data_IF_288309995014
#
_entry.id   IF_288309995014
#
_cell.length_a   1.000
_cell.length_b   1.000
_cell.length_c   1.000
_cell.angle_alpha   90.00
_cell.angle_beta   90.00
_cell.angle_gamma   90.00
#
_symmetry.space_group_name_H-M   'P 1'
#
loop_
_entity.id
_entity.type
_entity.pdbx_description
1 polymer ?
#
# COMPACT_ATOMS: atom_id res chain seq x y z
N UNK A 1 -41.24 -57.20 -5.28
CA UNK A 1 -40.57 -56.69 -4.31
C UNK A 1 -39.08 -56.45 -4.55
N UNK A 2 -38.43 -57.01 -4.89
CA UNK A 2 -36.58 -56.42 -4.88
C UNK A 2 -35.99 -55.40 -5.35
N UNK A 3 -37.02 -55.08 -6.84
CA UNK A 3 -36.12 -54.18 -7.12
C UNK A 3 -36.60 -52.56 -6.43
N UNK A 4 -37.67 -52.39 -5.19
CA UNK A 4 -37.65 -50.91 -4.43
C UNK A 4 -36.68 -51.27 -3.52
N UNK A 5 -36.66 -52.62 -2.69
CA UNK A 5 -36.02 -52.33 -1.64
C UNK A 5 -34.22 -52.20 -1.89
N UNK A 6 -33.77 -52.62 -3.07
CA UNK A 6 -32.74 -52.11 -3.19
C UNK A 6 -32.61 -50.35 -3.71
N UNK A 7 -33.40 -49.87 -4.48
CA UNK A 7 -33.41 -48.35 -4.42
C UNK A 7 -33.35 -47.48 -3.31
N UNK A 8 -34.07 -48.24 -2.07
CA UNK A 8 -34.24 -47.45 -1.34
C UNK A 8 -32.49 -47.77 -0.18
N UNK A 9 -32.13 -48.78 -0.28
CA UNK A 9 -31.06 -49.83 0.26
C UNK A 9 -29.55 -48.42 -0.35
N UNK A 10 -29.72 -48.23 -1.36
CA UNK A 10 -29.30 -47.17 -2.36
C UNK A 10 -29.36 -45.99 -1.92
N UNK A 11 -30.67 -45.25 -1.54
CA UNK A 11 -30.77 -43.95 -1.49
C UNK A 11 -29.92 -43.75 0.18
N UNK A 12 -30.51 -44.92 1.16
CA UNK A 12 -30.07 -44.74 2.65
C UNK A 12 -28.40 -44.63 2.48
N UNK A 13 -27.39 -45.36 1.47
CA UNK A 13 -26.26 -45.51 1.51
C UNK A 13 -25.46 -43.84 1.00
N UNK A 14 -26.15 -43.42 0.13
CA UNK A 14 -26.20 -42.03 -0.75
C UNK A 14 -26.47 -40.81 0.68
N UNK A 15 -27.50 -40.98 1.33
CA UNK A 15 -27.43 -40.03 2.70
C UNK A 15 -26.41 -40.49 4.07
N UNK A 16 -26.12 -41.62 3.83
CA UNK A 16 -24.75 -41.88 4.80
C UNK A 16 -23.67 -41.39 4.26
N UNK A 17 -23.24 -41.18 3.07
CA UNK A 17 -21.93 -40.71 2.61
C UNK A 17 -22.09 -39.20 2.45
N UNK A 18 -23.05 -38.54 2.56
CA UNK A 18 -23.31 -37.19 2.69
C UNK A 18 -22.63 -36.31 3.69
N UNK A 19 -22.47 -37.05 4.95
CA UNK A 19 -22.01 -36.41 5.98
C UNK A 19 -20.26 -35.87 5.15
N UNK A 20 -19.67 -35.65 4.48
CA UNK A 20 -18.65 -34.44 4.20
C UNK A 20 -18.65 -33.75 5.39
N UNK A 21 -17.03 -34.24 5.81
CA UNK A 21 -16.49 -33.69 6.77
C UNK A 21 -16.73 -31.98 6.78
N UNK A 22 -17.99 -31.10 7.55
CA UNK A 22 -17.86 -29.58 7.81
C UNK A 22 -16.03 -29.65 8.34
N UNK A 23 -14.84 -29.57 7.11
CA UNK A 23 -13.72 -29.10 7.60
C UNK A 23 -14.13 -27.28 8.23
N UNK A 24 -13.84 -27.27 9.49
CA UNK A 24 -14.33 -26.22 10.14
C UNK A 24 -13.11 -25.45 9.18
N UNK A 25 -13.42 -24.41 8.82
CA UNK A 25 -12.94 -23.63 8.22
C UNK A 25 -11.76 -22.99 8.94
N UNK A 26 -10.18 -23.27 8.64
CA UNK A 26 -9.20 -22.97 10.06
C UNK A 26 -9.56 -21.23 9.72
N UNK A 27 -9.74 -20.71 11.00
CA UNK A 27 -10.60 -19.41 11.19
C UNK A 27 -8.39 -18.63 10.80
N UNK A 28 -8.32 -18.43 9.85
CA UNK A 28 -6.78 -17.88 8.94
C UNK A 28 -7.04 -16.13 9.37
N UNK A 29 -7.78 -15.94 10.63
CA UNK A 29 -8.05 -14.47 10.93
C UNK A 29 -7.09 -14.24 12.30
N UNK A 30 -5.93 -13.18 12.21
CA UNK A 30 -4.99 -12.79 12.91
C UNK A 30 -5.82 -11.97 14.04
N UNK A 31 -6.09 -12.05 15.81
CA UNK A 31 -6.29 -10.74 16.34
C UNK A 31 -5.41 -9.85 16.53
N UNK A 32 -6.16 -8.82 16.33
CA UNK A 32 -5.10 -7.19 16.21
C UNK A 32 -6.00 -6.22 17.70
N UNK A 33 -4.69 -5.61 18.02
CA UNK A 33 -5.10 -4.39 18.75
C UNK A 33 -4.69 -3.36 18.18
N UNK A 34 -5.98 -2.33 17.71
CA UNK A 34 -5.24 -1.39 17.45
C UNK A 34 -4.90 0.23 17.97
N UNK A 35 -3.83 0.82 17.92
CA UNK A 35 -3.32 1.69 18.76
C UNK A 35 -4.50 3.06 19.25
N UNK A 36 -5.32 3.31 18.56
CA UNK A 36 -6.43 3.96 18.19
C UNK A 36 -7.76 3.58 19.32
N UNK A 37 -7.63 1.96 19.63
CA UNK A 37 -9.23 1.38 20.33
C UNK A 37 -9.99 1.02 19.10
N UNK A 38 -9.72 1.47 17.81
CA UNK A 38 -11.25 1.84 16.92
C UNK A 38 -12.36 0.17 17.50
N UNK A 39 -13.38 0.46 17.10
CA UNK A 39 -14.12 -0.61 17.64
C UNK A 39 -14.67 -1.55 16.64
N UNK A 40 -14.99 -3.03 17.20
CA UNK A 40 -15.19 -3.88 16.66
C UNK A 40 -15.89 -3.78 15.62
N UNK A 41 -16.58 -4.05 14.46
CA UNK A 41 -17.40 -3.98 12.88
C UNK A 41 -17.07 -4.07 12.11
N UNK A 42 -17.78 -3.10 11.34
CA UNK A 42 -17.74 -3.01 9.54
C UNK A 42 -17.06 -1.72 9.30
N UNK A 43 -16.12 -1.85 7.91
CA UNK A 43 -15.74 -0.82 8.14
C UNK A 43 -14.91 -0.80 6.48
N UNK A 44 -15.32 0.73 5.78
CA UNK A 44 -15.11 1.11 4.62
C UNK A 44 -14.34 1.79 4.42
N UNK A 45 -12.72 1.25 3.51
CA UNK A 45 -12.03 2.36 3.13
C UNK A 45 -12.25 3.09 1.92
N UNK A 46 -12.25 4.08 2.23
CA UNK A 46 -12.70 5.10 0.62
C UNK A 46 -11.46 5.31 0.29
N UNK A 47 -10.60 4.94 -1.07
CA UNK A 47 -9.10 5.67 -1.24
C UNK A 47 -9.36 6.41 -2.97
N UNK A 48 -8.92 7.66 -2.96
CA UNK A 48 -8.71 8.16 -4.09
C UNK A 48 -7.16 7.63 -4.80
N UNK A 49 -7.18 7.56 -6.07
CA UNK A 49 -6.07 7.47 -6.68
C UNK A 49 -5.40 8.54 -7.79
N UNK A 50 -4.52 8.88 -7.84
CA UNK A 50 -4.22 10.07 -8.49
C UNK A 50 -3.79 9.12 -9.85
N UNK A 51 -3.91 9.92 -10.94
CA UNK A 51 -3.51 9.45 -12.11
C UNK A 51 -2.29 10.87 -12.40
N UNK A 52 -0.88 9.94 -12.58
CA UNK A 52 -0.04 10.45 -12.25
C UNK A 52 0.89 11.15 -14.16
N UNK A 53 1.34 11.82 -14.69
CA UNK A 53 1.51 12.03 -15.90
C UNK A 53 3.05 11.38 -16.02
N UNK A 54 2.95 10.95 -17.52
CA UNK A 54 3.93 10.70 -18.18
C UNK A 54 4.99 11.48 -18.56
N UNK A 55 4.51 12.53 -18.99
CA UNK A 55 5.36 13.74 -19.28
C UNK A 55 5.59 15.21 -18.75
N UNK A 56 7.30 14.98 -18.87
CA UNK A 56 8.10 15.97 -17.83
C UNK A 56 6.83 16.85 -18.11
N UNK A 57 6.37 17.95 -18.96
CA UNK A 57 5.36 19.37 -18.90
C UNK A 57 4.19 19.08 -17.99
N UNK A 58 3.43 17.95 -18.44
CA UNK A 58 1.92 17.58 -17.72
C UNK A 58 2.64 17.38 -16.16
N UNK A 59 3.06 16.69 -15.73
CA UNK A 59 3.90 16.73 -14.30
C UNK A 59 4.11 17.58 -13.49
N UNK A 60 4.39 19.00 -14.21
CA UNK A 60 4.64 20.20 -13.04
C UNK A 60 3.35 20.64 -13.51
N UNK A 61 2.66 20.64 -14.15
CA UNK A 61 1.09 21.23 -14.03
C UNK A 61 0.24 20.41 -12.81
N UNK A 62 0.38 19.18 -13.40
CA UNK A 62 0.14 18.04 -12.01
C UNK A 62 0.59 18.34 -10.64
N UNK A 63 1.84 18.84 -10.74
CA UNK A 63 2.62 19.04 -9.40
C UNK A 63 1.87 20.22 -8.68
N UNK A 64 2.01 21.56 -9.51
CA UNK A 64 1.60 22.84 -9.05
C UNK A 64 -0.51 22.54 -8.49
N UNK A 65 -0.98 21.72 -8.96
CA UNK A 65 -1.94 21.11 -8.56
C UNK A 65 -2.36 20.50 -7.61
N UNK A 66 -1.19 19.25 -7.05
CA UNK A 66 -0.74 18.44 -5.99
C UNK A 66 -0.69 19.26 -4.96
N UNK A 67 0.32 20.47 -4.92
CA UNK A 67 0.78 21.10 -3.70
C UNK A 67 -0.06 21.64 -3.59
N UNK A 68 -1.65 22.39 -3.88
CA UNK A 68 -2.51 22.84 -3.34
C UNK A 68 -3.23 22.10 -2.86
N UNK A 69 -3.58 20.94 -2.89
CA UNK A 69 -3.91 19.56 -2.33
C UNK A 69 -3.89 19.28 -1.20
N UNK A 70 -2.04 19.04 -1.11
CA UNK A 70 -1.48 18.84 -0.20
C UNK A 70 -1.41 19.92 1.19
N UNK A 71 -1.11 21.13 0.45
CA UNK A 71 -1.20 22.52 1.33
C UNK A 71 -2.35 22.95 1.85
N UNK A 72 -3.42 22.08 1.00
CA UNK A 72 -5.17 22.30 2.30
C UNK A 72 -4.97 21.36 3.29
N UNK A 73 -4.83 19.95 2.73
CA UNK A 73 -4.40 18.82 3.77
C UNK A 73 -3.48 19.23 5.04
N UNK A 74 -2.49 19.94 4.99
CA UNK A 74 -1.98 20.26 5.73
C UNK A 74 -2.61 21.79 7.04
N UNK A 75 -2.99 22.38 5.88
CA UNK A 75 -3.53 23.61 6.47
C UNK A 75 -4.79 23.63 7.41
N UNK A 76 -5.79 22.56 6.98
CA UNK A 76 -7.08 22.39 7.48
C UNK A 76 -6.88 20.85 8.54
N UNK A 77 -6.03 20.28 8.50
CA UNK A 77 -5.52 18.97 9.31
C UNK A 77 -6.45 17.85 9.06
N UNK A 78 -7.08 17.67 7.35
CA UNK A 78 -7.80 16.83 6.84
C UNK A 78 -6.71 15.59 6.60
N UNK A 79 -7.03 14.80 6.80
CA UNK A 79 -6.24 13.74 5.57
C UNK A 79 -7.09 12.99 5.14
N UNK A 80 -6.54 12.43 3.70
CA UNK A 80 -7.71 11.39 2.68
C UNK A 80 -6.83 10.45 2.76
N UNK A 81 -7.50 9.18 2.43
CA UNK A 81 -6.51 8.03 1.78
C UNK A 81 -6.22 8.30 0.09
N UNK A 82 -5.03 8.50 -0.44
CA UNK A 82 -4.38 8.47 -1.58
C UNK A 82 -3.60 7.82 -1.83
N UNK A 83 -3.60 7.19 -2.75
CA UNK A 83 -3.02 6.17 -3.66
C UNK A 83 -2.01 6.95 -4.62
N UNK A 84 -0.76 6.97 -4.56
CA UNK A 84 0.16 7.79 -5.50
C UNK A 84 1.20 6.67 -6.02
N UNK A 85 1.58 7.02 -7.38
CA UNK A 85 2.45 5.84 -8.08
C UNK A 85 3.98 6.26 -6.85
N UNK A 86 4.72 5.14 -7.12
CA UNK A 86 6.21 5.48 -6.52
C UNK A 86 7.01 6.49 -7.11
N UNK A 87 6.91 6.25 -8.15
CA UNK A 87 7.70 7.95 -9.21
C UNK A 87 7.24 8.84 -8.30
N UNK A 88 6.28 9.09 -8.34
CA UNK A 88 5.94 10.51 -7.92
C UNK A 88 6.37 10.67 -6.60
N UNK A 89 6.43 10.11 -5.56
CA UNK A 89 6.92 9.77 -3.82
C UNK A 89 8.07 10.05 -4.20
N UNK A 90 9.02 9.12 -4.85
CA UNK A 90 10.52 9.67 -5.22
C UNK A 90 11.08 10.74 -5.24
N UNK A 91 10.26 11.23 -6.37
CA UNK A 91 10.31 12.77 -7.07
C UNK A 91 10.14 13.90 -5.71
N UNK A 92 9.24 13.48 -5.05
CA UNK A 92 8.49 14.24 -3.69
C UNK A 92 10.47 14.13 -3.25
N UNK A 93 10.51 13.16 -2.30
CA UNK A 93 11.87 12.75 -2.00
C UNK A 93 12.87 13.70 -1.95
N UNK A 94 13.15 13.13 -3.57
CA UNK A 94 14.43 14.22 -4.07
C UNK A 94 14.48 15.17 -4.50
N UNK A 95 13.53 15.90 -4.69
CA UNK A 95 13.09 17.38 -4.10
C UNK A 95 13.18 17.92 -3.14
N UNK A 96 13.28 17.01 -1.83
CA UNK A 96 13.21 17.35 -0.32
C UNK A 96 15.40 17.51 0.21
N UNK A 97 16.11 16.61 -0.82
CA UNK A 97 17.19 16.50 -0.54
C UNK A 97 18.04 17.44 -1.55
N UNK A 98 17.04 18.33 -2.26
CA UNK A 98 17.67 19.59 -3.45
C UNK A 98 18.14 18.28 -3.94
N UNK A 99 17.67 17.33 -5.30
CA UNK A 99 18.10 16.45 -6.15
C UNK A 99 17.11 17.00 -7.16
N UNK A 100 17.64 16.53 -8.70
CA UNK A 100 16.26 16.57 -9.86
C UNK A 100 15.55 14.92 -9.92
N UNK A 101 14.61 14.96 -10.70
CA UNK A 101 13.65 14.00 -10.64
C UNK A 101 14.32 12.95 -11.35
N UNK A 102 13.82 11.67 -11.41
CA UNK A 102 15.07 10.54 -12.05
C UNK A 102 14.99 11.23 -13.52
N UNK A 103 13.28 11.57 -14.14
CA UNK A 103 13.31 12.11 -15.67
C UNK A 103 14.73 13.39 -16.33
N UNK A 104 15.19 14.04 -14.82
CA UNK A 104 15.27 15.26 -14.98
C UNK A 104 17.19 15.18 -14.70
N UNK A 105 17.44 13.83 -14.02
CA UNK A 105 19.40 13.53 -13.95
C UNK A 105 20.05 14.01 -15.65
N UNK A 106 19.29 13.65 -16.83
CA UNK A 106 19.90 13.44 -18.09
C UNK A 106 20.17 15.25 -18.02
N UNK A 107 19.55 16.58 -17.47
CA UNK A 107 19.87 17.44 -17.67
C UNK A 107 20.51 18.15 -16.60
N UNK A 108 20.57 17.47 -15.46
CA UNK A 108 21.13 18.14 -14.81
C UNK A 108 22.45 17.46 -14.85
N UNK A 109 23.22 16.27 -15.11
CA UNK A 109 24.64 16.00 -15.45
C UNK A 109 25.40 17.33 -16.06
N UNK A 110 25.97 16.98 -15.76
CA UNK A 110 27.68 18.02 -17.00
C UNK A 110 27.34 17.58 -18.17
N UNK A 111 27.52 18.35 -19.11
CA UNK A 111 27.44 18.27 -20.71
C UNK A 111 28.41 17.42 -21.37
N UNK A 112 29.58 17.36 -20.73
CA UNK A 112 30.81 16.22 -20.52
C UNK A 112 30.81 15.01 -20.80
N UNK A 113 29.58 15.08 -19.52
CA UNK A 113 29.84 13.02 -19.42
C UNK A 113 28.41 12.92 -19.48
N UNK A 114 27.54 12.65 -20.59
CA UNK A 114 26.43 12.44 -20.98
C UNK A 114 27.23 11.36 -22.13
N UNK A 115 26.18 10.48 -21.86
CA UNK A 115 26.49 9.11 -22.50
C UNK A 115 25.48 8.93 -24.20
N UNK A 116 26.47 8.50 -24.79
CA UNK A 116 25.50 8.19 -26.13
C UNK A 116 23.99 8.05 -26.19
N UNK A 117 23.32 6.99 -25.22
CA UNK A 117 21.73 6.87 -24.97
C UNK A 117 21.15 8.29 -24.30
N UNK A 118 21.85 8.99 -23.53
CA UNK A 118 21.72 10.28 -22.87
C UNK A 118 21.48 11.09 -23.95
N UNK A 119 22.48 10.96 -24.75
CA UNK A 119 22.48 12.30 -25.81
C UNK A 119 21.29 12.13 -26.91
N UNK A 120 21.00 10.70 -26.99
CA UNK A 120 20.00 9.91 -28.34
C UNK A 120 18.47 10.75 -27.68
N UNK A 121 18.53 10.25 -26.42
CA UNK A 121 16.86 10.53 -25.21
C UNK A 121 17.29 12.47 -25.60
N UNK A 122 17.88 13.28 -25.05
CA UNK A 122 17.96 14.44 -25.50
C UNK A 122 17.23 14.99 -26.97
N UNK A 123 18.07 14.35 -28.01
CA UNK A 123 17.96 14.63 -29.60
C UNK A 123 16.48 14.21 -29.68
N UNK A 124 15.42 13.27 -28.76
CA UNK A 124 14.47 12.78 -29.41
C UNK A 124 13.23 13.76 -28.90
N UNK A 125 13.88 15.05 -27.84
CA UNK A 125 12.97 15.68 -27.01
C UNK A 125 13.28 17.45 -27.49
N UNK A 126 14.37 17.45 -27.71
CA UNK A 126 14.74 19.07 -27.64
C UNK A 126 15.53 18.92 -29.52
N UNK A 127 14.66 19.78 -30.02
CA UNK A 127 14.94 20.71 -31.47
C UNK A 127 15.52 22.34 -31.50
N UNK A 128 16.43 22.32 -30.97
CA UNK A 128 17.10 24.02 -30.92
C UNK A 128 17.93 24.06 -32.14
N UNK A 129 18.55 25.71 -32.12
CA UNK A 129 19.62 26.46 -32.98
C UNK A 129 20.53 26.44 -31.61
N UNK A 130 21.65 26.21 -32.16
CA UNK A 130 23.21 26.85 -30.90
C UNK A 130 23.99 27.12 -31.95
N UNK A 131 25.16 27.68 -31.15
CA UNK A 131 25.91 28.82 -32.04
C UNK A 131 26.54 28.01 -33.30
N UNK A 132 27.32 28.72 -34.21
CA UNK A 132 28.09 27.57 -35.08
C UNK A 132 29.62 26.91 -34.28
N UNK A 133 29.49 26.02 -35.07
CA UNK A 133 31.31 25.65 -34.10
C UNK A 133 31.41 25.41 -32.70
N UNK A 134 30.19 25.09 -32.18
CA UNK A 134 30.44 25.17 -30.75
C UNK A 134 30.98 24.04 -29.97
N UNK A 135 31.11 22.88 -31.04
CA UNK A 135 31.66 21.42 -30.49
C UNK A 135 30.64 20.65 -29.80
N UNK A 136 30.19 19.62 -29.38
CA UNK A 136 29.47 18.23 -28.96
C UNK A 136 28.79 19.06 -27.62
N UNK A 137 29.46 19.41 -26.49
CA UNK A 137 29.56 19.99 -25.58
C UNK A 137 28.81 20.80 -25.20
N UNK A 138 29.24 21.74 -26.06
CA UNK A 138 28.49 23.25 -25.66
C UNK A 138 26.93 23.00 -26.58
N UNK A 139 26.91 22.15 -27.51
CA UNK A 139 25.25 22.01 -28.77
C UNK A 139 24.44 20.85 -26.93
N UNK A 140 24.95 19.68 -26.54
CA UNK A 140 24.31 19.40 -25.24
C UNK A 140 23.98 20.41 -24.39
N UNK A 141 24.97 21.13 -23.72
CA UNK A 141 24.69 22.17 -22.96
C UNK A 141 23.45 23.05 -23.05
N UNK A 142 23.65 23.47 -24.47
CA UNK A 142 22.33 24.62 -24.87
C UNK A 142 21.31 23.86 -25.14
N UNK A 143 21.37 22.39 -24.81
CA UNK A 143 19.65 22.01 -24.54
C UNK A 143 19.56 21.66 -23.35
N UNK A 144 19.97 21.98 -22.87
CA UNK A 144 20.19 21.14 -21.37
C UNK A 144 19.46 22.54 -20.38
N UNK A 145 20.32 23.60 -21.03
CA UNK A 145 19.49 24.99 -20.86
C UNK A 145 18.43 25.32 -20.92
N UNK A 146 18.23 25.30 -22.69
CA UNK A 146 16.93 25.21 -23.08
C UNK A 146 15.44 24.57 -21.76
N UNK A 147 15.87 23.67 -22.06
CA UNK A 147 15.09 21.95 -21.17
C UNK A 147 14.96 22.87 -19.61
N UNK A 148 15.87 24.23 -18.55
CA UNK A 148 15.65 24.09 -17.48
C UNK A 148 14.74 25.99 -17.62
N UNK A 149 15.06 26.20 -18.81
CA UNK A 149 14.43 27.68 -18.94
C UNK A 149 12.90 27.29 -19.39
N UNK A 150 12.38 26.24 -20.17
CA UNK A 150 11.01 26.07 -20.46
C UNK A 150 9.97 25.82 -19.21
N UNK A 151 11.07 24.65 -18.55
CA UNK A 151 11.13 24.69 -17.07
C UNK A 151 10.25 25.65 -16.38
N UNK A 152 10.89 26.57 -16.05
CA UNK A 152 10.63 28.03 -15.71
C UNK A 152 9.62 28.88 -16.29
N UNK A 153 8.95 28.35 -17.64
CA UNK A 153 8.14 28.70 -18.20
C UNK A 153 8.52 30.42 -19.07
N UNK A 154 10.11 30.25 -19.53
CA UNK A 154 10.99 31.59 -19.54
C UNK A 154 11.70 30.83 -21.36
N UNK A 155 10.90 30.17 -21.53
CA UNK A 155 11.99 29.22 -22.88
C UNK A 155 11.94 30.44 -23.80
N UNK A 156 11.64 31.50 -23.91
CA UNK A 156 11.59 32.53 -24.52
C UNK A 156 13.09 33.61 -24.55
N UNK A 157 13.64 33.53 -23.47
CA UNK A 157 14.72 33.99 -22.56
C UNK A 157 16.06 33.30 -23.39
N UNK A 158 16.18 32.09 -24.06
CA UNK A 158 16.73 31.40 -24.62
C UNK A 158 17.36 31.59 -26.13
N UNK A 159 18.56 32.63 -26.01
CA UNK A 159 19.22 32.51 -27.01
C UNK A 159 20.03 31.69 -28.08
N UNK A 160 20.07 31.68 -29.26
CA UNK A 160 20.80 30.32 -30.24
C UNK A 160 22.34 30.90 -29.92
N UNK A 161 22.42 31.96 -30.09
CA UNK A 161 24.07 32.54 -30.55
C UNK A 161 24.53 32.11 -29.37
N UNK A 162 24.19 32.24 -28.22
CA UNK A 162 24.74 32.14 -26.86
C UNK A 162 25.62 30.76 -26.60
N UNK A 163 26.99 31.30 -26.30
CA UNK A 163 27.47 30.28 -25.16
C UNK A 163 27.19 30.16 -23.79
N UNK A 164 26.47 29.39 -23.18
CA UNK A 164 26.02 29.24 -22.13
C UNK A 164 26.67 28.47 -21.67
N UNK A 165 26.75 28.85 -20.21
CA UNK A 165 28.35 27.82 -19.44
C UNK A 165 27.45 26.86 -18.03
N UNK A 166 28.31 25.91 -17.75
CA UNK A 166 27.72 25.06 -16.86
C UNK A 166 27.25 25.83 -15.28
N UNK A 167 27.69 26.52 -14.67
CA UNK A 167 27.25 28.09 -14.21
C UNK A 167 25.77 28.23 -14.54
N UNK A 168 25.57 28.78 -15.75
CA UNK A 168 24.35 29.10 -15.88
C UNK A 168 23.39 28.44 -15.99
N UNK A 169 23.54 27.01 -16.22
CA UNK A 169 22.45 26.15 -16.03
C UNK A 169 22.55 25.82 -14.46
N UNK A 170 23.59 25.62 -13.47
CA UNK A 170 23.37 25.50 -11.87
C UNK A 170 22.51 26.44 -11.42
N UNK A 171 22.12 28.00 -12.01
CA UNK A 171 21.73 29.16 -12.31
C UNK A 171 19.84 28.82 -11.93
N UNK A 172 19.73 28.15 -12.99
CA UNK A 172 18.30 27.93 -13.38
C UNK A 172 17.70 26.69 -12.61
N UNK A 173 18.80 25.96 -12.21
CA UNK A 173 18.58 24.48 -10.90
C UNK A 173 18.20 25.29 -9.91
N UNK A 174 18.96 26.52 -9.76
CA UNK A 174 18.84 26.16 -8.20
C UNK A 174 17.77 27.28 -8.11
N UNK A 175 17.26 27.87 -8.64
CA UNK A 175 15.79 28.56 -9.19
C UNK A 175 14.82 27.65 -8.89
N UNK A 176 14.73 26.75 -9.44
CA UNK A 176 13.67 25.16 -9.03
C UNK A 176 14.25 24.74 -8.40
N UNK A 177 14.94 24.42 -7.52
CA UNK A 177 15.02 23.98 -6.38
C UNK A 177 14.28 24.55 -4.75
N UNK A 178 14.81 26.45 -5.29
CA UNK A 178 14.17 27.01 -4.17
C UNK A 178 12.17 26.89 -4.67
N UNK A 179 11.47 27.15 -5.96
CA UNK A 179 10.41 27.08 -6.01
C UNK A 179 10.15 25.44 -5.40
N UNK A 180 10.69 24.76 -5.59
CA UNK A 180 9.78 23.27 -5.06
C UNK A 180 10.21 22.86 -3.67
N UNK A 181 10.88 23.95 -2.84
CA UNK A 181 11.09 23.82 -1.61
C UNK A 181 9.75 23.61 -1.31
N UNK A 182 9.39 24.15 -1.07
CA UNK A 182 7.22 24.06 -0.09
C UNK A 182 7.08 23.22 -0.37
N UNK A 183 7.19 22.24 -1.54
CA UNK A 183 6.10 20.82 -1.67
C UNK A 183 7.17 20.59 -0.78
N UNK A 184 8.40 19.87 -0.61
CA UNK A 184 8.85 19.12 0.18
C UNK A 184 8.09 18.94 1.97
N UNK A 185 8.65 20.45 2.40
CA UNK A 185 7.93 20.68 3.76
C UNK A 185 6.18 20.64 3.94
N UNK A 186 5.37 20.89 2.47
CA UNK A 186 4.40 20.75 2.99
C UNK A 186 4.26 18.85 2.91
N UNK A 187 5.05 17.86 2.33
CA UNK A 187 4.45 16.63 2.12
C UNK A 187 4.84 15.89 3.41
N UNK A 188 5.94 16.03 4.15
CA UNK A 188 6.52 15.40 5.18
C UNK A 188 5.43 15.29 6.35
N UNK A 189 4.59 16.31 6.59
CA UNK A 189 3.55 15.97 7.83
C UNK A 189 2.44 15.24 7.25
N UNK A 190 2.33 14.85 6.15
CA UNK A 190 0.82 13.94 5.15
C UNK A 190 2.00 12.74 4.77
N UNK A 191 2.64 12.33 4.44
CA UNK A 191 3.61 11.52 3.97
C UNK A 191 2.88 10.18 4.57
N UNK A 192 2.67 9.66 5.58
CA UNK A 192 1.61 8.79 6.32
C UNK A 192 0.46 8.37 5.81
N UNK A 193 -0.07 9.37 5.00
CA UNK A 193 -1.51 9.30 4.61
C UNK A 193 -1.77 8.60 3.19
N UNK A 194 -0.68 8.66 3.10
CA UNK A 194 -0.37 8.26 1.10
C UNK A 194 -0.01 6.51 1.72
N UNK A 195 -0.60 6.03 0.57
CA UNK A 195 -0.30 4.60 -0.18
C UNK A 195 0.42 4.64 -1.56
N UNK A 196 1.57 4.14 -2.04
CA UNK A 196 2.18 3.33 -2.73
C UNK A 196 2.04 2.81 -3.57
N UNK A 197 1.21 3.18 -4.80
CA UNK A 197 1.21 2.05 -6.31
C UNK A 197 2.42 1.50 -6.20
N UNK A 198 2.50 0.34 -6.63
CA UNK A 198 4.10 -0.24 -6.84
C UNK A 198 3.50 -1.63 -7.54
N UNK A 199 4.97 -1.93 -8.41
CA UNK A 199 4.69 -2.77 -9.14
C UNK A 199 5.82 -4.10 -9.08
N UNK A 200 6.10 -4.89 -9.23
CA UNK A 200 7.04 -6.10 -9.25
C UNK A 200 8.59 -5.75 -9.30
N UNK A 201 8.73 -4.26 -10.19
CA UNK A 201 10.26 -4.26 -10.36
C UNK A 201 10.55 -2.87 -8.75
N UNK A 202 9.23 -2.41 -8.83
CA UNK A 202 10.09 -1.50 -7.45
C UNK A 202 8.98 -1.73 -5.65
N UNK A 203 8.68 -2.64 -5.94
CA UNK A 203 7.79 -3.45 -4.53
C UNK A 203 9.21 -3.74 -3.13
N UNK A 204 10.26 -4.18 -3.56
CA UNK A 204 11.18 -4.01 -2.65
C UNK A 204 11.97 -2.66 -2.44
N UNK A 205 11.99 -1.82 -3.04
CA UNK A 205 12.26 -0.41 -2.44
C UNK A 205 11.58 0.14 -1.95
N UNK A 206 10.17 0.54 -2.73
CA UNK A 206 8.92 0.78 -2.11
C UNK A 206 8.34 0.26 -0.07
N UNK A 207 8.63 -0.95 -0.59
CA UNK A 207 8.33 -1.88 0.88
C UNK A 207 9.58 -1.55 2.16
N UNK A 208 11.00 -0.62 1.81
CA UNK A 208 11.29 -0.25 2.52
C UNK A 208 10.56 1.26 3.60
N UNK A 209 9.86 1.57 2.75
CA UNK A 209 9.35 3.11 3.34
C UNK A 209 8.75 2.71 4.44
N UNK A 210 8.09 1.66 4.56
CA UNK A 210 7.05 1.47 6.13
C UNK A 210 5.79 1.32 5.33
N UNK A 211 5.49 2.23 4.54
CA UNK A 211 4.19 2.92 4.00
C UNK A 211 3.33 2.08 3.39
N UNK A 212 2.10 2.25 3.58
CA UNK A 212 1.08 0.95 2.65
C UNK A 212 1.33 0.82 1.30
N UNK A 213 1.31 -0.18 0.81
CA UNK A 213 1.36 -0.65 -0.54
C UNK A 213 0.15 -0.69 -1.28
N UNK A 214 0.04 -0.53 -2.23
CA UNK A 214 -1.08 -1.08 -3.32
C UNK A 214 -0.28 -1.79 -4.92
N UNK A 215 -0.52 -2.92 -4.75
CA UNK A 215 -0.31 -3.79 -5.60
C UNK A 215 -1.46 -4.65 -6.56
N UNK A 216 -0.92 -5.26 -7.67
CA UNK A 216 -1.66 -5.80 -8.82
C UNK A 216 -1.71 -7.05 -7.76
N UNK A 217 -0.59 -7.40 -7.24
CA UNK A 217 -1.01 -8.81 -6.34
C UNK A 217 -0.08 -9.27 -5.83
N UNK A 218 0.25 -10.41 -4.75
CA UNK A 218 1.16 -11.01 -4.05
C UNK A 218 2.53 -11.10 -4.40
N UNK A 219 3.75 -11.00 -3.83
CA UNK A 219 5.08 -10.89 -4.46
C UNK A 219 5.96 -11.80 -3.34
N UNK A 220 6.20 -13.26 -3.63
CA UNK A 220 6.86 -14.16 -2.95
C UNK A 220 7.89 -13.65 -1.52
N UNK A 221 8.04 -13.05 -1.29
CA UNK A 221 8.74 -12.06 -0.12
C UNK A 221 8.39 -11.06 0.83
N UNK A 222 6.90 -11.15 0.80
CA UNK A 222 5.90 -9.85 1.70
C UNK A 222 6.91 -9.85 3.29
N UNK A 223 7.41 -10.83 3.90
CA UNK A 223 7.32 -11.05 5.14
C UNK A 223 8.75 -10.25 5.11
N UNK A 224 9.43 -9.78 4.08
CA UNK A 224 10.40 -8.89 3.82
C UNK A 224 10.23 -6.83 3.73
N UNK A 225 9.32 -7.28 3.63
CA UNK A 225 8.40 -6.00 3.56
C UNK A 225 8.19 -4.88 4.93
N UNK A 226 8.74 -4.02 5.19
CA UNK A 226 8.19 -3.22 6.37
C UNK A 226 6.77 -2.73 6.31
N UNK A 227 6.30 -2.77 4.87
CA UNK A 227 4.89 -1.92 5.26
C UNK A 227 3.61 -3.04 5.94
N UNK A 228 2.95 -2.08 6.71
CA UNK A 228 1.92 -2.84 8.03
C UNK A 228 0.70 -3.50 6.99
N UNK A 229 0.39 -2.75 5.91
CA UNK A 229 -0.86 -2.99 5.35
C UNK A 229 -0.37 -2.66 3.99
N UNK A 230 -1.53 -3.81 3.31
CA UNK A 230 -0.70 -4.36 1.88
C UNK A 230 -2.43 -4.27 1.13
N UNK A 231 -2.21 -3.68 0.48
CA UNK A 231 -3.77 -3.16 -0.30
C UNK A 231 -3.61 -4.31 -1.66
N UNK A 232 -4.55 -5.25 -2.21
CA UNK A 232 -4.50 -5.86 -3.36
C UNK A 232 -5.44 -5.44 -4.53
N UNK A 233 -5.08 -4.98 -6.02
CA UNK A 233 -5.96 -4.66 -6.62
C UNK A 233 -6.92 -5.78 -7.58
N UNK A 234 -6.18 -6.50 -7.08
CA UNK A 234 -6.85 -7.92 -7.65
C UNK A 234 -7.65 -8.67 -6.51
N UNK A 235 -8.36 -9.43 -6.37
CA UNK A 235 -8.09 -10.71 -5.18
C UNK A 235 -7.66 -11.77 -5.82
N UNK A 236 -6.67 -12.17 -5.24
CA UNK A 236 -6.22 -14.11 -5.28
C UNK A 236 -6.83 -13.65 -3.54
N UNK A 237 -7.37 -15.27 -3.33
CA UNK A 237 -8.47 -16.17 -2.27
C UNK A 237 -7.38 -15.66 -0.72
N UNK A 238 -8.07 -14.96 -0.30
CA UNK A 238 -7.78 -14.77 1.46
C UNK A 238 -6.42 -14.99 1.78
N UNK A 239 -5.71 -14.19 1.12
CA UNK A 239 -3.89 -14.24 1.26
C UNK A 239 -3.58 -13.85 2.96
N UNK A 240 -3.32 -14.78 4.07
CA UNK A 240 -3.00 -13.88 4.94
C UNK A 240 -1.75 -14.04 5.29
N UNK A 241 -1.12 -12.97 5.43
CA UNK A 241 0.38 -12.73 5.57
C UNK A 241 0.42 -12.52 6.88
N UNK A 242 0.89 -12.76 7.82
CA UNK A 242 1.75 -12.75 8.82
C UNK A 242 1.85 -11.20 9.62
N UNK A 243 1.40 -10.98 10.68
CA UNK A 243 1.61 -9.80 10.84
C UNK A 243 1.51 -8.33 9.85
N UNK A 244 0.51 -8.65 9.12
CA UNK A 244 -0.19 -7.63 8.22
C UNK A 244 -1.16 -7.34 7.93
N UNK A 245 -1.69 -6.52 7.86
CA UNK A 245 -3.36 -6.40 7.39
C UNK A 245 -3.42 -6.48 5.89
N UNK A 246 -4.06 -7.44 5.56
CA UNK A 246 -4.05 -7.38 3.78
C UNK A 246 -5.47 -7.17 3.19
N UNK A 247 -5.36 -6.07 2.63
CA UNK A 247 -6.97 -5.86 1.76
C UNK A 247 -7.03 -5.96 0.33
N UNK A 248 -8.16 -6.18 0.26
CA UNK A 248 -8.19 -6.39 -1.50
C UNK A 248 -9.75 -5.25 -1.57
N UNK A 249 -9.30 -4.85 -2.97
CA UNK A 249 -10.43 -3.65 -3.87
C UNK A 249 -11.79 -4.29 -4.08
N UNK A 250 -12.41 -4.00 -3.63
CA UNK A 250 -13.99 -4.44 -4.23
C UNK A 250 -14.52 -5.34 -3.46
N UNK A 251 -13.73 -5.96 -2.26
CA UNK A 251 -14.14 -7.00 -1.48
C UNK A 251 -14.30 -6.87 0.06
N UNK A 252 -14.99 -7.56 0.54
CA UNK A 252 -14.71 -7.61 2.63
C UNK A 252 -13.92 -8.77 2.74
N UNK A 253 -12.81 -7.94 3.31
CA UNK A 253 -11.62 -8.92 3.62
C UNK A 253 -11.97 -8.74 5.38
N UNK A 254 -11.63 -10.55 5.80
CA UNK A 254 -11.85 -10.93 7.15
C UNK A 254 -10.86 -11.42 7.41
N UNK A 255 -9.47 -11.37 7.23
CA UNK A 255 -8.33 -11.09 7.69
C UNK A 255 -8.31 -11.21 9.02
N UNK A 256 -8.50 -9.84 9.68
CA UNK A 256 -8.55 -9.23 10.88
C UNK A 256 -9.45 -9.95 11.72
N UNK A 257 -9.50 -10.81 12.84
CA UNK A 257 -11.14 -10.97 13.65
C UNK A 257 -11.71 -9.82 14.05
N UNK A 258 -13.02 -10.37 14.87
CA UNK A 258 -13.72 -8.86 14.98
C UNK A 258 -13.92 -7.85 13.79
N UNK A 259 -12.75 -7.76 12.51
CA UNK A 259 -13.15 -6.46 11.58
C UNK A 259 -13.69 -7.18 10.23
N UNK A 260 -14.24 -6.05 9.99
CA UNK A 260 -14.73 -6.36 8.52
C UNK A 260 -14.25 -5.34 7.55
N UNK A 261 -12.97 -5.43 6.67
CA UNK A 261 -12.76 -4.24 6.43
C UNK A 261 -13.23 -4.16 4.25
N UNK A 262 -13.58 -3.06 3.96
CA UNK A 262 -14.06 -3.11 2.33
C UNK A 262 -13.66 -2.16 1.96
N UNK A 263 -12.45 -2.25 0.78
CA UNK A 263 -11.56 -1.28 -0.03
C UNK A 263 -12.46 -0.45 -1.27
N UNK A 264 -12.80 0.82 -1.24
CA UNK A 264 -13.09 1.32 -2.33
C UNK A 264 -12.34 2.51 -2.99
N UNK A 265 -11.97 2.07 -4.04
CA UNK A 265 -9.96 2.97 -5.23
C UNK A 265 -11.62 4.05 -6.04
N UNK A 266 -11.55 5.41 -5.83
CA UNK A 266 -11.62 6.75 -7.27
C UNK A 266 -10.84 6.89 -7.25
N UNK A 267 -10.04 6.77 -9.05
CA UNK A 267 -9.65 7.67 -10.07
C UNK A 267 -10.18 8.62 -9.84
N UNK A 268 -9.31 9.56 -9.80
CA UNK A 268 -9.11 11.24 -9.91
C UNK A 268 -7.88 11.45 -10.98
N UNK A 269 -8.20 12.36 -11.74
CA UNK A 269 -7.03 12.91 -12.95
C UNK A 269 -6.31 14.20 -12.22
N UNK A 270 -7.78 15.19 -11.79
CA UNK A 270 -7.36 16.29 -11.29
C UNK A 270 -7.67 16.62 -9.69
N UNK A 271 -6.23 16.67 -9.06
CA UNK A 271 -5.91 16.81 -7.86
C UNK A 271 -6.88 17.70 -7.03
N UNK A 272 -6.97 18.68 -7.63
CA UNK A 272 -7.30 19.82 -7.11
C UNK A 272 -9.17 19.78 -7.00
N UNK A 273 -9.85 18.78 -7.40
CA UNK A 273 -10.94 17.91 -7.72
C UNK A 273 -11.47 17.59 -5.60
N UNK A 274 -10.46 16.93 -5.01
CA UNK A 274 -10.41 16.85 -3.88
C UNK A 274 -10.08 17.80 -2.89
N UNK A 275 -10.25 19.20 -2.73
CA UNK A 275 -10.06 20.14 -2.40
C UNK A 275 -11.77 20.47 -1.98
N UNK A 276 -12.91 19.85 -2.39
CA UNK A 276 -13.74 20.00 -1.88
C UNK A 276 -14.74 19.03 -1.05
N UNK A 277 -13.87 17.92 -1.30
CA UNK A 277 -13.84 16.49 -0.76
C UNK A 277 -13.53 16.69 0.98
N UNK A 278 -11.95 17.52 0.93
CA UNK A 278 -11.52 17.75 2.15
C UNK A 278 -12.10 18.26 3.51
N UNK A 279 -13.69 19.38 2.99
CA UNK A 279 -14.28 19.84 3.60
C UNK A 279 -15.63 19.27 3.95
N UNK A 280 -16.23 18.28 2.72
CA UNK A 280 -17.36 17.04 3.36
C UNK A 280 -16.81 15.90 4.05
N UNK A 281 -15.64 15.39 3.75
CA UNK A 281 -15.37 13.88 4.67
C UNK A 281 -15.81 14.01 5.64
N UNK A 282 -16.95 13.83 6.18
CA UNK A 282 -16.79 13.17 7.99
C UNK A 282 -16.24 12.03 8.26
N UNK A 283 -15.82 11.25 9.41
CA UNK A 283 -15.48 10.24 10.20
C UNK A 283 -15.48 8.93 9.04
N UNK A 284 -14.89 9.12 7.97
CA UNK A 284 -14.01 7.76 7.32
C UNK A 284 -12.85 7.35 7.76
N UNK A 285 -13.20 5.63 7.82
CA UNK A 285 -11.79 4.92 8.15
C UNK A 285 -10.12 5.71 7.56
N UNK A 286 -9.51 5.99 7.71
CA UNK A 286 -8.14 6.23 7.52
C UNK A 286 -6.76 5.38 7.63
N UNK A 287 -6.31 4.97 6.44
CA UNK A 287 -5.09 4.13 6.83
C UNK A 287 -4.67 4.23 7.30
N UNK A 288 -3.94 5.54 7.77
CA UNK A 288 -3.10 5.85 9.08
C UNK A 288 -3.75 5.25 10.94
N UNK A 289 -4.79 4.66 10.56
CA UNK A 289 -5.62 4.22 12.07
C UNK A 289 -5.33 2.92 11.64
N UNK A 290 -5.01 1.97 10.64
CA UNK A 290 -4.58 0.47 10.41
C UNK A 290 -3.07 0.33 10.76
N UNK A 291 -2.46 1.31 10.39
CA UNK A 291 -0.83 1.19 10.77
C UNK A 291 -0.08 0.86 12.12
N UNK A 292 -0.95 0.99 12.93
CA UNK A 292 -0.21 0.88 14.09
C UNK A 292 -1.12 0.12 15.07
N UNK A 293 -1.03 -1.28 14.39
CA UNK A 293 -1.58 -2.21 15.65
C UNK A 293 -0.12 -3.06 16.06
N UNK A 294 -1.12 -4.02 16.99
CA UNK A 294 -0.12 -5.11 17.96
C UNK A 294 -1.26 -6.64 17.66
N UNK A 295 -0.28 -7.20 17.39
CA UNK A 295 -0.51 -8.88 17.61
C UNK A 295 -1.15 -9.36 18.67
N UNK A 296 -2.42 -9.73 18.84
CA UNK A 296 -2.48 -10.29 20.50
C UNK A 296 -2.65 -12.26 20.11
N UNK A 297 -1.49 -12.64 20.85
CA UNK A 297 -1.78 -14.33 20.50
C UNK A 297 -2.80 -15.01 21.26
N UNK A 298 -3.55 -15.14 20.65
CA UNK A 298 -4.50 -15.76 21.44
C UNK A 298 -4.26 -16.86 22.77
N UNK A 299 -4.53 -16.26 24.05
CA UNK A 299 -3.87 -17.37 25.15
C UNK A 299 -4.30 -18.33 24.76
N UNK A 300 -3.48 -19.46 25.06
CA UNK A 300 -3.92 -20.84 24.66
C UNK A 300 -4.65 -21.34 25.67
N UNK A 301 -5.87 -21.66 24.72
CA UNK A 301 -7.06 -22.65 25.48
C UNK A 301 -6.38 -23.51 25.76
N UNK A 302 -6.04 -23.84 26.50
CA UNK A 302 -5.81 -25.10 27.36
C UNK A 302 -6.74 -25.84 27.09
N UNK A 303 -7.10 -26.62 26.26
CA UNK A 303 -8.21 -27.66 26.02
C UNK A 303 -8.25 -28.27 27.47
N UNK A 304 -9.00 -28.41 28.14
CA UNK A 304 -8.93 -29.28 29.11
C UNK A 304 -9.54 -30.48 28.72
N UNK A 305 -8.23 -31.49 28.70
CA UNK A 305 -8.20 -32.66 27.98
C UNK A 305 -9.42 -33.36 28.15
N UNK A 306 -10.75 -33.41 27.82
CA UNK A 306 -11.72 -34.39 28.19
C UNK A 306 -11.04 -35.40 28.76
N UNK A 307 -11.66 -35.61 30.13
CA UNK A 307 -10.68 -36.09 31.14
C UNK A 307 -10.81 -37.86 30.88
N UNK A 308 -9.75 -38.32 29.95
CA UNK A 308 -9.55 -39.78 29.87
C UNK A 308 -9.76 -40.59 31.53
N UNK A 309 -10.39 -41.23 31.31
CA UNK A 309 -11.27 -42.38 32.32
C UNK A 309 -9.78 -42.94 32.79
N UNK A 310 -8.89 -42.22 33.92
CA UNK A 310 -7.64 -43.21 34.65
C UNK A 310 -8.56 -44.30 34.77
N UNK A 311 -7.66 -45.46 34.53
CA UNK A 311 -7.79 -46.67 34.75
C UNK A 311 -8.89 -47.00 35.93
N UNK A 312 -9.54 -48.50 35.55
CA UNK A 312 -10.05 -49.19 36.72
C UNK A 312 -9.63 -49.31 37.76
N UNK A 313 -10.10 -48.43 38.84
CA UNK A 313 -10.12 -48.89 40.27
C UNK A 313 -10.66 -50.24 39.94
N UNK A 314 -9.45 -51.30 40.82
CA UNK A 314 -10.29 -52.57 41.19
C UNK A 314 -11.24 -52.35 42.44
N UNK A 315 -12.29 -52.76 42.71
CA UNK A 315 -13.50 -52.89 43.88
C UNK A 315 -12.50 -53.56 44.87
N UNK A 316 -12.78 -52.58 45.82
CA UNK A 316 -12.43 -53.60 46.62
C UNK A 316 -13.63 -54.24 47.65
N UNK A 317 -13.17 -55.75 47.43
CA UNK A 317 -14.45 -56.44 47.98
C UNK A 317 -14.39 -56.12 49.24
N UNK A 318 -15.80 -55.27 49.41
CA UNK A 318 -16.26 -55.07 51.38
C UNK A 318 -16.26 -56.51 51.67
N UNK A 319 -15.69 -56.91 52.35
CA UNK A 319 -16.40 -58.24 53.58
C UNK A 319 -16.70 -57.84 54.58
N UNK A 320 -18.28 -58.58 54.27
CA UNK A 320 -19.55 -57.67 55.40
C UNK A 320 -19.07 -58.94 56.11
N UNK A 321 -18.78 -59.03 57.46
CA UNK A 321 -19.11 -59.50 58.60
C UNK A 321 -20.47 -59.79 59.30
N UNK A 322 -20.90 -61.11 59.03
CA UNK A 322 -21.82 -61.64 59.88
C UNK A 322 -22.43 -61.76 61.18
N UNK A 323 -23.29 -60.51 61.66
CA UNK A 323 -23.74 -60.47 62.80
C UNK A 323 -25.33 -60.61 62.49
N UNK A 324 -25.84 -61.08 63.10
CA UNK A 324 -26.78 -62.04 63.38
C UNK A 324 -27.66 -60.62 64.21
N UNK A 325 -28.57 -60.11 63.74
CA UNK A 325 -29.52 -59.45 64.21
C UNK A 325 -31.03 -59.54 64.00
N UNK A 326 -31.87 -60.41 65.14
CA UNK A 326 -32.95 -60.67 65.49
C UNK A 326 -33.84 -59.98 65.32
N UNK A 327 -34.80 -59.69 64.09
CA UNK A 327 -35.87 -58.74 64.58
C UNK A 327 -37.52 -59.13 65.11
N UNK A 328 -37.57 -59.07 66.73
CA UNK A 328 -39.09 -59.08 67.17
C UNK A 328 -40.09 -58.46 66.29
N UNK A 329 -40.60 -58.85 66.05
CA UNK A 329 -42.38 -58.06 65.74
C UNK A 329 -43.35 -57.84 66.88
N UNK A 330 -43.13 -56.54 67.29
CA UNK A 330 -44.72 -55.74 68.31
C UNK A 330 -45.61 -55.66 67.21
#
# INVERSE_FOLDING_TARGET
MKKNAFVVFLLTMLMLTGCQKLVARRDESQVVEFANKMPKGEYTLKIYRLDYPETPSDRDAFYEKFSVLMSKMVAHNKDINLIIPFELYQDIKNIGKRDVRESEKVYYKPASELTEDEKEFIDSKIDISYPENAGIFQEYLNKQVYYWLNYLKRGNEYISGNYYTELDKMKLVEEIFENRKMISKTFEPIENDFILEVNSSNIEEAGKTGLTLYTDGTFEKEDSILSPVIILKKAIWETLIPDKIVLAEGMITENVKDYEFGVRVINIADPTSLVENLENEEKGLKIKDLKNFKMVKPKEVILKKASVRENEKRRDILKIENEETQWRIN
#
